data_IF_621399527828
#
_entry.id   IF_621399527828
#
_cell.length_a   1.000
_cell.length_b   1.000
_cell.length_c   1.000
_cell.angle_alpha   90.00
_cell.angle_beta   90.00
_cell.angle_gamma   90.00
#
_symmetry.space_group_name_H-M   'P 1'
#
loop_
_entity.id
_entity.type
_entity.pdbx_description
1 polymer ?
#
# COMPACT_ATOMS: atom_id res chain seq x y z
N UNK A 1 43.50 -26.50 31.33
CA UNK A 1 44.54 -25.55 30.67
C UNK A 1 44.60 -25.63 28.92
N UNK A 2 44.30 -25.40 27.87
CA UNK A 2 43.72 -23.82 28.06
C UNK A 2 43.13 -23.70 26.19
N UNK A 3 41.78 -23.50 26.01
CA UNK A 3 41.37 -22.71 24.77
C UNK A 3 40.96 -21.72 24.76
N UNK A 4 41.67 -20.35 25.19
CA UNK A 4 41.24 -19.76 25.09
C UNK A 4 42.35 -18.47 23.91
N UNK A 5 41.12 -18.88 23.21
CA UNK A 5 41.81 -18.34 21.69
C UNK A 5 40.69 -17.33 21.15
N UNK A 6 41.23 -16.58 20.21
CA UNK A 6 39.74 -15.35 19.20
C UNK A 6 38.53 -16.55 19.05
N UNK A 7 38.47 -17.93 18.55
CA UNK A 7 37.38 -18.09 17.37
C UNK A 7 36.16 -18.21 18.66
N UNK A 8 36.23 -18.29 20.29
CA UNK A 8 35.39 -18.67 20.87
C UNK A 8 34.24 -17.23 20.89
N UNK A 9 34.70 -15.95 20.72
CA UNK A 9 34.28 -15.02 20.60
C UNK A 9 33.58 -15.10 19.24
N UNK A 10 34.28 -15.32 17.89
CA UNK A 10 33.49 -15.44 16.71
C UNK A 10 32.41 -16.25 16.41
N UNK A 11 32.59 -17.82 17.26
CA UNK A 11 31.05 -18.75 17.98
C UNK A 11 30.57 -17.82 18.08
N UNK A 12 30.23 -17.59 19.34
CA UNK A 12 29.47 -16.25 20.17
C UNK A 12 28.80 -15.49 19.61
N UNK A 13 29.80 -14.68 18.84
CA UNK A 13 29.19 -13.85 18.45
C UNK A 13 27.90 -14.26 17.12
N UNK A 14 28.27 -15.19 16.38
CA UNK A 14 27.71 -15.85 14.95
C UNK A 14 26.15 -16.77 15.81
N UNK A 15 26.52 -16.85 16.63
CA UNK A 15 25.18 -17.63 17.23
C UNK A 15 24.07 -16.51 17.57
N UNK A 16 24.43 -15.17 18.06
CA UNK A 16 23.44 -14.17 18.45
C UNK A 16 22.73 -13.38 17.14
N UNK A 17 23.85 -13.72 15.84
CA UNK A 17 23.24 -13.22 14.95
C UNK A 17 21.99 -14.04 14.20
N UNK A 18 21.85 -15.33 13.74
CA UNK A 18 20.91 -15.98 13.70
C UNK A 18 19.70 -15.84 14.45
N UNK A 19 20.07 -15.89 15.52
CA UNK A 19 18.97 -16.13 16.68
C UNK A 19 18.40 -14.87 16.53
N UNK A 20 18.69 -13.13 16.67
CA UNK A 20 18.46 -12.05 16.96
C UNK A 20 17.35 -11.68 15.85
N UNK A 21 17.44 -12.09 14.67
CA UNK A 21 16.80 -12.02 13.38
C UNK A 21 15.71 -12.88 13.25
N UNK A 22 16.20 -13.79 13.62
CA UNK A 22 15.08 -15.14 13.44
C UNK A 22 13.93 -14.97 15.18
N UNK A 23 14.17 -14.19 15.99
CA UNK A 23 13.51 -14.12 17.13
C UNK A 23 12.70 -12.57 17.07
N UNK A 24 13.00 -11.44 16.19
CA UNK A 24 12.43 -10.55 15.66
C UNK A 24 11.44 -11.23 14.76
N UNK A 25 11.80 -12.18 13.56
CA UNK A 25 10.90 -12.63 12.60
C UNK A 25 9.99 -13.34 13.12
N UNK A 26 9.86 -13.91 13.95
CA UNK A 26 9.34 -15.16 15.07
C UNK A 26 8.21 -13.72 15.64
N UNK A 27 8.53 -13.57 16.55
CA UNK A 27 8.12 -12.29 17.58
C UNK A 27 7.43 -11.46 16.30
N UNK A 28 7.48 -11.03 15.31
CA UNK A 28 6.30 -10.13 14.25
C UNK A 28 5.47 -11.53 13.83
N UNK A 29 5.99 -12.79 13.63
CA UNK A 29 5.03 -13.35 12.88
C UNK A 29 3.62 -14.06 14.23
N UNK A 30 3.96 -14.12 15.71
CA UNK A 30 3.43 -14.45 16.53
C UNK A 30 2.37 -13.03 16.86
N UNK A 31 3.07 -12.10 16.76
CA UNK A 31 2.40 -10.51 16.80
C UNK A 31 1.15 -10.91 15.88
N UNK A 32 1.65 -10.96 14.80
CA UNK A 32 0.87 -11.30 13.39
C UNK A 32 -0.48 -12.25 13.57
N UNK A 33 -0.20 -13.23 14.39
CA UNK A 33 -0.82 -14.71 14.70
C UNK A 33 -1.71 -14.16 16.02
N UNK A 34 -1.67 -13.38 16.80
CA UNK A 34 -1.93 -12.97 18.53
C UNK A 34 -3.22 -12.09 18.04
N UNK A 35 -2.51 -10.43 17.17
CA UNK A 35 -3.21 -9.59 16.65
C UNK A 35 -4.15 -9.83 15.45
N UNK A 36 -4.30 -10.80 15.08
CA UNK A 36 -5.26 -11.45 14.10
C UNK A 36 -5.45 -10.81 12.71
N UNK A 37 -6.16 -10.94 12.01
CA UNK A 37 -6.78 -10.32 10.34
C UNK A 37 -7.26 -9.10 11.06
N UNK A 38 -7.92 -8.21 12.02
CA UNK A 38 -8.50 -7.31 12.21
C UNK A 38 -7.34 -6.43 12.31
N UNK A 39 -6.43 -6.40 13.03
CA UNK A 39 -5.24 -5.59 13.18
C UNK A 39 -4.27 -5.20 11.83
N UNK A 40 -4.58 -6.63 11.30
CA UNK A 40 -3.31 -6.27 10.28
C UNK A 40 -4.06 -5.55 9.24
N UNK A 41 -5.43 -5.79 8.97
CA UNK A 41 -6.34 -4.61 8.05
C UNK A 41 -6.07 -3.46 8.44
N UNK A 42 -5.97 -3.05 9.85
CA UNK A 42 -6.02 -1.88 9.94
C UNK A 42 -4.70 -1.25 9.64
N UNK A 43 -3.20 -2.13 10.11
CA UNK A 43 -2.03 -1.61 10.12
C UNK A 43 -1.53 -1.53 8.42
N UNK A 44 -2.19 -2.68 7.72
CA UNK A 44 -2.06 -2.26 6.02
C UNK A 44 -2.35 -1.66 5.50
N UNK A 45 -3.32 -0.44 6.01
CA UNK A 45 -4.11 0.08 5.02
C UNK A 45 -5.17 -0.05 3.99
N UNK A 46 -5.33 -1.26 3.99
CA UNK A 46 -5.49 -2.45 2.71
C UNK A 46 -7.05 -1.92 2.64
N UNK A 47 -7.84 -1.26 3.52
CA UNK A 47 -8.98 -0.87 3.24
C UNK A 47 -8.95 0.40 2.55
N UNK A 48 -8.20 1.43 2.77
CA UNK A 48 -7.63 2.76 2.07
C UNK A 48 -7.57 2.15 0.82
N UNK A 49 -6.11 1.52 0.66
CA UNK A 49 -6.14 1.14 -0.71
C UNK A 49 -6.98 0.57 -1.94
N UNK A 50 -7.88 -0.44 -0.83
CA UNK A 50 -8.60 -1.30 -1.89
C UNK A 50 -10.25 -0.08 -2.45
N UNK A 51 -10.62 0.89 -1.54
CA UNK A 51 -11.04 2.21 -1.83
C UNK A 51 -10.47 3.03 -2.95
N UNK A 52 -9.05 3.23 -3.02
CA UNK A 52 -8.51 3.94 -3.77
C UNK A 52 -8.31 3.26 -5.25
N UNK A 53 -8.53 1.94 -5.02
CA UNK A 53 -8.06 1.32 -6.45
C UNK A 53 -9.62 1.04 -7.08
N UNK A 54 -10.89 0.44 -6.59
CA UNK A 54 -12.26 0.73 -6.88
C UNK A 54 -12.63 2.40 -7.29
N UNK A 55 -12.02 3.03 -6.96
CA UNK A 55 -12.50 4.38 -7.24
C UNK A 55 -11.59 4.79 -9.04
N UNK A 56 -10.64 4.66 -8.65
CA UNK A 56 -9.43 4.39 -9.71
C UNK A 56 -10.12 3.42 -10.70
N UNK A 57 -10.98 2.16 -10.66
CA UNK A 57 -11.40 1.27 -11.54
C UNK A 57 -12.65 2.29 -12.50
N UNK A 58 -13.16 2.91 -11.53
CA UNK A 58 -14.25 3.50 -12.22
C UNK A 58 -13.93 4.57 -13.09
N UNK A 59 -12.93 5.01 -12.66
CA UNK A 59 -12.07 6.15 -13.46
C UNK A 59 -11.67 5.73 -15.01
N UNK A 60 -10.84 4.48 -15.18
CA UNK A 60 -10.57 3.70 -16.35
C UNK A 60 -11.85 3.11 -16.87
N UNK A 61 -12.75 3.39 -16.39
CA UNK A 61 -13.82 2.57 -17.35
C UNK A 61 -15.08 3.91 -18.04
N UNK A 62 -14.43 5.09 -17.22
CA UNK A 62 -15.60 6.16 -18.17
C UNK A 62 -14.36 6.59 -19.38
N UNK A 63 -13.28 6.16 -19.89
CA UNK A 63 -12.90 5.84 -21.15
C UNK A 63 -13.00 4.80 -21.88
N UNK A 64 -13.29 3.51 -21.65
CA UNK A 64 -13.90 2.41 -22.84
C UNK A 64 -14.93 2.72 -23.65
N UNK A 65 -15.81 3.12 -23.74
CA UNK A 65 -17.02 3.42 -24.90
C UNK A 65 -17.69 4.39 -24.61
N UNK A 66 -18.42 5.08 -25.52
CA UNK A 66 -19.21 5.95 -25.57
C UNK A 66 -20.58 4.85 -25.54
N UNK A 67 -21.80 5.00 -24.70
CA UNK A 67 -22.76 4.20 -25.09
C UNK A 67 -23.98 4.93 -25.26
N UNK A 68 -23.79 6.39 -25.52
CA UNK A 68 -25.12 6.72 -26.44
C UNK A 68 -25.62 6.20 -27.78
N UNK A 69 -26.92 5.74 -28.08
CA UNK A 69 -27.09 5.96 -29.84
C UNK A 69 -27.13 7.17 -30.54
N UNK A 70 -27.96 8.56 -29.74
CA UNK A 70 -28.12 9.69 -30.56
C UNK A 70 -27.07 10.35 -30.53
N UNK A 71 -26.78 11.56 -31.11
CA UNK A 71 -25.57 12.33 -31.19
C UNK A 71 -25.33 13.67 -29.94
N UNK A 72 -26.47 14.02 -30.07
CA UNK A 72 -26.98 15.04 -28.61
C UNK A 72 -26.59 14.45 -26.99
N UNK A 73 -27.11 12.91 -27.32
CA UNK A 73 -26.82 12.09 -26.07
C UNK A 73 -25.06 11.45 -25.95
N UNK A 74 -24.92 11.54 -27.17
CA UNK A 74 -22.88 11.62 -27.26
C UNK A 74 -22.62 12.65 -26.76
N UNK A 75 -22.57 13.57 -26.89
CA UNK A 75 -22.28 15.13 -26.52
C UNK A 75 -22.18 15.33 -24.99
N UNK A 76 -23.41 15.01 -24.29
CA UNK A 76 -23.38 15.20 -23.24
C UNK A 76 -23.12 14.34 -22.01
N UNK A 77 -22.80 12.87 -23.35
CA UNK A 77 -22.13 11.84 -22.21
C UNK A 77 -20.65 12.01 -22.18
N UNK A 78 -20.18 12.67 -23.40
CA UNK A 78 -19.02 13.06 -23.26
C UNK A 78 -18.36 14.22 -22.23
N UNK A 79 -19.16 15.31 -22.59
CA UNK A 79 -19.70 16.42 -21.39
C UNK A 79 -19.15 16.20 -20.04
N UNK A 80 -19.94 15.13 -19.12
CA UNK A 80 -19.89 14.46 -18.21
C UNK A 80 -18.97 13.86 -17.65
N UNK A 81 -18.27 12.99 -18.27
CA UNK A 81 -16.95 12.30 -18.43
C UNK A 81 -15.87 13.30 -18.21
N UNK A 82 -16.01 13.75 -19.08
CA UNK A 82 -14.98 15.18 -18.90
C UNK A 82 -14.64 15.57 -17.87
N UNK A 83 -16.15 16.70 -17.60
CA UNK A 83 -16.45 16.73 -16.04
C UNK A 83 -15.90 16.32 -14.55
N UNK A 84 -16.15 14.91 -14.61
CA UNK A 84 -16.17 14.03 -13.56
C UNK A 84 -14.65 13.76 -13.91
N UNK A 85 -14.02 13.81 -15.01
CA UNK A 85 -12.05 13.38 -15.23
C UNK A 85 -11.72 14.56 -14.27
N UNK A 86 -12.33 16.08 -14.84
CA UNK A 86 -11.52 17.13 -14.10
C UNK A 86 -11.44 17.24 -12.39
N UNK A 87 -12.93 17.33 -11.94
CA UNK A 87 -12.51 16.92 -10.34
C UNK A 87 -11.89 15.72 -9.90
N UNK A 88 -11.89 14.81 -10.89
CA UNK A 88 -10.78 13.86 -10.35
C UNK A 88 -9.43 14.50 -10.01
N UNK A 89 -8.94 15.42 -11.18
CA UNK A 89 -7.55 15.70 -11.59
C UNK A 89 -7.32 16.98 -10.43
N UNK A 90 -8.32 17.83 -10.34
CA UNK A 90 -8.43 18.79 -9.12
C UNK A 90 -8.08 18.11 -7.77
N UNK A 91 -8.73 16.92 -7.67
CA UNK A 91 -8.81 16.47 -6.34
C UNK A 91 -6.93 15.60 -5.88
N UNK A 92 -6.45 15.23 -6.98
CA UNK A 92 -5.45 14.44 -7.01
C UNK A 92 -4.21 15.28 -7.23
N UNK A 93 -4.74 16.90 -7.39
CA UNK A 93 -3.18 17.82 -6.79
C UNK A 93 -2.56 18.11 -5.43
N UNK A 94 -1.21 17.51 -5.45
CA UNK A 94 -1.37 17.76 -4.31
C UNK A 94 -1.14 19.40 -3.63
N UNK A 95 -1.41 19.64 -2.58
CA UNK A 95 -1.01 21.27 -2.17
C UNK A 95 0.49 21.53 -1.51
N UNK A 96 1.58 21.49 -2.37
CA UNK A 96 2.62 21.95 -1.93
C UNK A 96 2.82 22.90 -0.69
N UNK A 97 2.76 23.11 0.56
CA UNK A 97 2.97 23.70 1.58
C UNK A 97 4.95 23.92 1.49
N UNK A 98 5.29 24.84 1.73
CA UNK A 98 6.31 25.55 1.80
C UNK A 98 6.74 24.97 3.22
N UNK A 99 7.30 24.43 3.59
CA UNK A 99 7.79 24.13 4.83
C UNK A 99 8.46 24.94 5.62
N UNK A 100 8.64 25.93 6.68
CA UNK A 100 9.46 26.99 7.43
C UNK A 100 10.00 26.06 8.92
#
# INVERSE_FOLDING_TARGET
MIAAGPLRWWFSGMENHLCAGATARNEAVNASRYLGRALWWRWSGYHRRSRVESKMNCVKLLGQSIMARDFDRQVAEIQIRVAALNRYTALGIPVTEPVG
#
